data_IF_873107490366
#
_entry.id   IF_873107490366
#
_cell.length_a   1.000
_cell.length_b   1.000
_cell.length_c   1.000
_cell.angle_alpha   90.00
_cell.angle_beta   90.00
_cell.angle_gamma   90.00
#
_symmetry.space_group_name_H-M   'P 1'
#
loop_
_entity.id
_entity.type
_entity.pdbx_description
1 polymer ?
#
# COMPACT_ATOMS: atom_id res chain seq x y z
N UNK A 1 36.30 24.12 14.26
CA UNK A 1 35.26 24.56 15.05
C UNK A 1 34.12 23.93 13.99
N UNK A 2 33.70 22.65 14.68
CA UNK A 2 32.80 21.49 14.49
C UNK A 2 31.69 20.91 14.86
N UNK A 3 31.90 21.36 16.02
CA UNK A 3 30.85 20.42 16.82
C UNK A 3 29.42 21.17 16.99
N UNK A 4 29.44 22.92 16.82
CA UNK A 4 28.34 23.95 16.93
C UNK A 4 27.83 23.59 15.84
N UNK A 5 28.25 23.31 14.65
CA UNK A 5 27.63 23.41 12.86
C UNK A 5 26.53 22.61 13.25
N UNK A 6 27.07 21.37 13.81
CA UNK A 6 25.83 20.22 13.50
C UNK A 6 24.38 20.30 14.79
N UNK A 7 25.13 20.94 15.69
CA UNK A 7 24.19 21.22 16.67
C UNK A 7 23.10 22.39 15.94
N UNK A 8 23.40 23.10 15.65
CA UNK A 8 22.46 24.43 14.58
C UNK A 8 21.60 23.63 13.53
N UNK A 9 22.25 22.38 12.69
CA UNK A 9 21.42 22.10 11.63
C UNK A 9 20.72 20.95 12.18
N UNK A 10 20.81 20.42 13.51
CA UNK A 10 19.86 19.83 14.25
C UNK A 10 18.46 20.39 14.93
N UNK A 11 19.21 21.74 15.64
CA UNK A 11 17.83 22.35 15.99
C UNK A 11 17.16 22.81 14.56
N UNK A 12 17.69 23.29 13.52
CA UNK A 12 16.96 23.57 12.50
C UNK A 12 16.10 22.63 11.94
N UNK A 13 15.96 21.53 11.71
CA UNK A 13 15.29 19.83 11.60
C UNK A 13 14.57 20.12 12.66
N UNK A 14 14.92 19.88 13.94
CA UNK A 14 13.89 20.20 14.83
C UNK A 14 12.12 21.00 14.92
N UNK A 15 12.99 22.30 14.20
CA UNK A 15 11.98 23.15 14.10
C UNK A 15 11.56 22.87 12.84
N UNK A 16 11.61 22.08 12.12
CA UNK A 16 10.66 21.30 10.47
C UNK A 16 9.78 20.70 11.06
N UNK A 17 10.39 19.80 12.43
CA UNK A 17 9.37 18.52 12.42
C UNK A 17 8.13 18.66 12.58
N UNK A 18 7.47 19.88 13.70
CA UNK A 18 6.09 19.97 13.72
C UNK A 18 5.11 20.22 12.95
N UNK A 19 6.19 21.11 11.43
CA UNK A 19 4.84 21.48 9.90
C UNK A 19 5.01 20.30 9.56
N UNK A 20 5.85 19.34 9.49
CA UNK A 20 5.60 18.38 8.83
C UNK A 20 4.32 17.99 8.50
N UNK A 21 3.11 17.75 8.80
CA UNK A 21 1.82 17.64 8.94
C UNK A 21 0.71 18.25 8.39
N UNK A 22 1.44 20.03 8.19
CA UNK A 22 0.88 20.51 7.15
C UNK A 22 0.68 20.40 6.03
N UNK A 23 -0.63 20.29 4.76
CA UNK A 23 -0.62 19.96 3.99
C UNK A 23 0.10 20.70 2.83
N UNK A 24 0.80 19.75 1.85
CA UNK A 24 1.80 20.65 1.04
C UNK A 24 3.53 20.71 1.80
N UNK A 25 3.56 20.65 2.97
CA UNK A 25 4.85 20.96 4.13
C UNK A 25 5.56 19.68 3.59
N UNK A 26 4.99 17.92 3.96
CA UNK A 26 6.12 17.40 3.52
C UNK A 26 6.92 17.47 2.74
N UNK A 27 6.60 17.34 1.45
CA UNK A 27 7.52 18.14 0.20
C UNK A 27 8.67 19.00 0.80
N UNK A 28 8.44 20.16 0.93
CA UNK A 28 9.09 20.78 1.20
C UNK A 28 10.32 20.50 2.31
N UNK A 29 9.65 19.88 3.47
CA UNK A 29 10.41 19.43 4.79
C UNK A 29 11.71 18.29 4.01
N UNK A 30 10.81 17.63 2.99
CA UNK A 30 11.99 16.34 2.50
C UNK A 30 13.28 17.15 2.19
N UNK A 31 13.31 18.21 1.27
CA UNK A 31 13.83 18.57 0.29
C UNK A 31 15.41 19.67 1.24
N UNK A 32 14.65 20.30 2.49
CA UNK A 32 15.25 21.11 3.64
C UNK A 32 16.24 20.19 4.35
N UNK A 33 15.65 18.99 4.81
CA UNK A 33 16.10 17.89 5.71
C UNK A 33 17.71 17.06 4.96
N UNK A 34 16.96 16.82 3.33
CA UNK A 34 18.19 16.81 2.45
C UNK A 34 19.26 17.26 2.60
N UNK A 35 19.36 19.02 2.49
CA UNK A 35 19.91 19.48 2.03
C UNK A 35 21.11 19.99 3.12
N UNK A 36 20.13 19.50 4.95
CA UNK A 36 20.69 20.19 6.11
C UNK A 36 21.58 18.23 6.65
N UNK A 37 20.93 17.08 6.04
CA UNK A 37 21.82 16.05 5.74
C UNK A 37 22.88 15.77 5.36
N UNK A 38 23.23 16.59 3.91
CA UNK A 38 24.45 16.53 3.25
C UNK A 38 25.28 18.06 3.69
N UNK A 39 25.09 18.72 4.81
CA UNK A 39 25.74 19.74 5.57
C UNK A 39 26.14 19.49 6.62
N UNK A 40 25.71 18.39 7.44
CA UNK A 40 26.38 17.72 8.35
C UNK A 40 28.05 17.50 8.11
N UNK A 41 28.82 17.59 9.20
CA UNK A 41 29.85 17.30 9.10
C UNK A 41 30.45 15.67 9.87
N UNK A 42 29.55 15.66 11.04
CA UNK A 42 29.92 14.34 12.09
C UNK A 42 28.98 13.37 12.00
N UNK A 43 29.70 11.74 12.06
CA UNK A 43 28.80 11.11 11.43
C UNK A 43 27.85 10.47 12.42
N UNK A 44 27.45 11.69 14.19
CA UNK A 44 26.52 11.43 14.63
C UNK A 44 26.03 12.09 14.67
N UNK A 45 26.12 13.51 14.05
CA UNK A 45 24.70 14.57 12.89
C UNK A 45 24.53 14.18 11.88
N UNK A 46 25.06 13.37 11.37
CA UNK A 46 24.65 12.79 10.16
C UNK A 46 23.15 11.63 10.40
N UNK A 47 23.60 10.67 11.07
CA UNK A 47 22.51 10.17 11.57
C UNK A 47 21.54 10.29 12.26
N UNK A 48 21.42 11.50 12.82
CA UNK A 48 20.39 12.54 13.39
C UNK A 48 19.83 12.66 12.47
N UNK A 49 19.90 12.92 11.57
CA UNK A 49 19.44 14.19 10.49
C UNK A 49 19.00 13.14 9.22
N UNK A 50 19.65 12.46 8.97
CA UNK A 50 19.05 11.17 8.16
C UNK A 50 17.63 10.33 8.71
N UNK A 51 17.36 10.53 10.27
CA UNK A 51 16.38 10.07 10.68
C UNK A 51 15.32 10.81 10.76
N UNK A 52 15.44 12.20 10.78
CA UNK A 52 14.23 12.90 10.77
C UNK A 52 14.06 13.00 8.89
N UNK A 53 14.94 12.98 8.37
CA UNK A 53 14.95 12.58 6.92
C UNK A 53 13.49 11.80 6.46
N UNK A 54 13.85 10.51 7.06
CA UNK A 54 13.29 9.08 7.10
C UNK A 54 11.53 9.44 7.74
N UNK A 55 11.63 9.83 9.08
CA UNK A 55 10.13 10.23 9.27
C UNK A 55 9.57 10.78 8.01
N UNK A 56 9.76 12.48 7.55
CA UNK A 56 9.89 13.27 6.26
C UNK A 56 9.26 12.88 5.25
N UNK A 57 9.85 12.01 4.93
CA UNK A 57 9.73 10.73 3.57
C UNK A 57 8.33 9.87 3.93
N UNK A 58 8.45 9.66 5.61
CA UNK A 58 7.32 8.66 5.89
C UNK A 58 6.10 9.52 5.48
N UNK A 59 6.06 10.37 6.35
CA UNK A 59 4.87 11.16 6.03
C UNK A 59 4.34 11.73 5.02
N UNK A 60 4.84 12.00 3.87
CA UNK A 60 5.01 12.21 2.41
C UNK A 60 4.42 10.93 1.60
N UNK A 61 4.96 9.90 2.09
CA UNK A 61 4.56 8.63 1.64
C UNK A 61 2.90 8.59 1.89
N UNK A 62 1.99 8.88 2.91
CA UNK A 62 1.27 8.83 3.33
C UNK A 62 0.55 10.21 2.88
N UNK A 63 0.92 11.51 2.64
CA UNK A 63 0.39 12.09 2.15
C UNK A 63 -0.02 11.99 0.42
N UNK A 64 1.24 11.07 -0.15
CA UNK A 64 0.76 10.89 -1.56
C UNK A 64 -0.80 9.84 -1.54
N UNK A 65 0.06 9.02 -0.81
CA UNK A 65 -1.23 7.70 -0.76
C UNK A 65 -2.92 8.54 -0.53
N UNK A 66 -3.41 9.59 0.72
CA UNK A 66 -3.82 9.96 0.68
C UNK A 66 -4.69 10.81 -0.55
N UNK A 67 -3.66 11.54 -1.03
CA UNK A 67 -4.38 12.56 -2.47
C UNK A 67 -4.45 11.84 -3.78
N UNK A 68 -3.50 10.35 -4.09
CA UNK A 68 -3.05 10.18 -4.84
C UNK A 68 -4.29 8.60 -5.30
N UNK A 69 -4.03 7.79 -4.32
CA UNK A 69 -4.48 6.88 -3.90
C UNK A 69 -3.68 5.44 -4.55
N UNK A 70 -4.16 4.52 -5.43
CA UNK A 70 -3.36 3.20 -5.60
C UNK A 70 -2.62 4.05 -6.87
N UNK A 71 -2.91 4.92 -7.59
CA UNK A 71 -2.65 5.75 -8.98
C UNK A 71 -1.39 6.14 -8.33
N UNK A 72 -0.61 6.48 -6.79
CA UNK A 72 1.04 6.84 -6.38
C UNK A 72 1.57 5.73 -5.92
N UNK A 73 1.15 4.66 -6.28
CA UNK A 73 2.40 3.53 -5.61
C UNK A 73 3.49 3.53 -5.83
N UNK A 74 4.21 3.83 -7.10
CA UNK A 74 5.42 4.27 -7.66
C UNK A 74 5.65 5.44 -7.16
N UNK A 75 4.80 6.27 -6.65
CA UNK A 75 6.01 7.53 -6.15
C UNK A 75 5.96 6.44 -4.66
N UNK A 76 5.27 5.73 -4.23
CA UNK A 76 5.44 5.72 -2.77
C UNK A 76 6.15 4.44 -2.58
N UNK A 77 6.47 3.60 -3.15
CA UNK A 77 7.46 2.30 -3.61
C UNK A 77 9.04 3.33 -3.79
N UNK A 78 9.29 4.43 -4.38
CA UNK A 78 10.12 5.07 -4.62
C UNK A 78 10.72 5.95 -3.55
N UNK A 79 9.52 6.15 -2.25
CA UNK A 79 9.87 6.89 -0.53
C UNK A 79 10.59 6.20 -0.32
N UNK A 80 9.80 4.63 0.00
CA UNK A 80 10.31 3.70 0.56
C UNK A 80 11.74 3.36 0.36
N UNK A 81 11.69 3.04 -1.09
CA UNK A 81 13.31 2.29 -1.45
C UNK A 81 14.31 3.77 -0.60
N UNK A 82 13.87 4.76 -0.52
CA UNK A 82 14.59 6.03 -0.47
C UNK A 82 14.91 5.85 1.56
N UNK A 83 13.26 5.51 1.98
CA UNK A 83 14.16 4.95 3.40
C UNK A 83 14.67 4.24 3.89
N UNK A 84 14.85 2.99 3.16
CA UNK A 84 15.34 2.06 3.21
C UNK A 84 17.01 2.31 3.20
N UNK A 85 16.86 3.26 2.05
CA UNK A 85 18.70 3.86 1.62
C UNK A 85 19.53 4.60 2.67
N UNK A 86 18.75 5.37 3.48
CA UNK A 86 19.27 6.11 4.64
C UNK A 86 19.86 5.35 5.86
N UNK A 87 19.56 3.78 5.60
CA UNK A 87 20.49 3.03 7.07
C UNK A 87 20.02 3.92 8.49
N UNK A 88 18.81 4.05 8.80
CA UNK A 88 18.56 4.82 10.10
C UNK A 88 19.02 4.34 11.07
N UNK A 89 18.81 2.93 11.59
CA UNK A 89 19.25 1.82 12.53
C UNK A 89 17.65 1.98 13.32
N UNK A 90 16.85 2.59 12.37
CA UNK A 90 15.28 2.37 13.22
C UNK A 90 14.66 1.47 13.20
N UNK A 91 14.16 0.55 13.42
CA UNK A 91 13.56 -0.44 12.83
C UNK A 91 11.64 -0.17 12.72
N UNK A 92 11.32 0.79 13.17
CA UNK A 92 10.07 1.30 12.87
C UNK A 92 9.77 1.68 11.57
N UNK A 93 11.07 2.90 10.87
CA UNK A 93 10.97 3.10 10.23
C UNK A 93 11.86 1.76 8.80
N UNK A 94 12.54 1.02 9.05
CA UNK A 94 12.85 0.23 8.45
C UNK A 94 11.18 -0.95 8.11
N UNK A 95 10.55 -1.40 9.20
CA UNK A 95 9.11 -2.33 9.13
C UNK A 95 8.47 -1.07 8.18
N UNK A 96 8.08 0.26 8.62
CA UNK A 96 7.20 0.91 8.17
C UNK A 96 7.40 0.89 5.80
N UNK A 97 8.85 1.11 6.11
CA UNK A 97 9.43 1.16 4.31
C UNK A 97 8.86 -0.55 3.62
N UNK A 98 9.14 -1.48 4.11
CA UNK A 98 8.85 -3.01 3.92
C UNK A 98 7.47 -3.20 3.46
N UNK A 99 6.73 -2.43 4.57
CA UNK A 99 4.85 -2.26 4.19
C UNK A 99 4.64 -1.70 2.86
N UNK A 100 5.33 -0.80 3.07
CA UNK A 100 4.56 0.14 1.72
C UNK A 100 5.48 -0.24 0.72
N UNK A 101 6.56 -1.03 0.52
CA UNK A 101 7.31 -2.13 -0.43
C UNK A 101 6.49 -3.17 -0.85
N UNK A 102 5.13 -3.77 0.25
CA UNK A 102 4.62 -5.20 0.15
C UNK A 102 5.97 -6.82 0.14
N UNK A 103 7.06 -5.85 1.05
CA UNK A 103 8.20 -6.71 1.15
C UNK A 103 8.03 -7.84 2.50
N UNK A 104 7.24 -7.56 3.66
CA UNK A 104 6.81 -7.75 4.55
C UNK A 104 5.62 -8.22 5.24
N UNK A 105 4.60 -8.23 4.23
CA UNK A 105 2.99 -8.89 4.28
C UNK A 105 3.24 -10.37 2.78
N UNK A 106 3.66 -11.80 3.46
CA UNK A 106 2.57 -12.21 2.98
C UNK A 106 1.69 -12.19 2.68
N UNK A 107 0.86 -12.70 1.63
CA UNK A 107 -0.19 -11.83 1.15
C UNK A 107 -1.51 -11.78 2.25
N UNK A 108 -1.65 -10.70 3.01
CA UNK A 108 -2.39 -10.83 3.77
C UNK A 108 -4.14 -10.59 3.38
N UNK A 109 -4.58 -12.00 3.35
CA UNK A 109 -6.09 -12.41 2.33
C UNK A 109 -7.25 -11.44 2.76
N UNK A 110 -7.11 -10.22 2.04
CA UNK A 110 -7.40 -9.24 2.61
C UNK A 110 -9.08 -9.49 2.02
N UNK A 111 -9.74 -9.86 3.14
CA UNK A 111 -11.23 -10.16 3.15
C UNK A 111 -11.75 -10.91 1.69
N UNK A 112 -10.66 -11.69 0.42
CA UNK A 112 -11.23 -12.32 0.02
C UNK A 112 -12.03 -13.87 0.06
N UNK A 113 -11.26 -14.58 1.15
CA UNK A 113 -11.93 -15.75 1.43
C UNK A 113 -13.48 -15.56 1.79
N UNK A 114 -13.90 -14.28 2.64
CA UNK A 114 -15.18 -14.33 3.04
C UNK A 114 -15.91 -13.86 1.60
N UNK A 115 -15.52 -12.70 0.90
CA UNK A 115 -15.98 -12.35 -0.85
C UNK A 115 -16.47 -13.99 -1.58
N UNK A 116 -15.47 -14.66 -1.67
CA UNK A 116 -15.10 -15.76 -2.21
C UNK A 116 -16.37 -16.98 -1.51
N UNK A 117 -16.26 -17.11 -0.24
CA UNK A 117 -17.52 -17.89 0.36
C UNK A 117 -18.92 -17.64 -0.07
N UNK A 118 -18.68 -15.77 0.23
CA UNK A 118 -20.45 -15.12 0.20
C UNK A 118 -20.70 -15.91 -1.38
N UNK A 119 -20.09 -15.73 -2.22
CA UNK A 119 -20.47 -15.93 -3.52
C UNK A 119 -20.51 -17.42 -4.42
N UNK A 120 -19.57 -17.87 -3.12
CA UNK A 120 -20.12 -19.56 -3.42
C UNK A 120 -21.12 -19.98 -2.74
N UNK A 121 -21.38 -19.25 -2.08
CA UNK A 121 -22.95 -19.83 -1.25
C UNK A 121 -24.04 -19.56 -2.20
N UNK A 122 -23.83 -18.01 -2.90
CA UNK A 122 -24.91 -17.44 -3.55
C UNK A 122 -25.04 -18.20 -5.06
N UNK A 123 -24.09 -18.61 -5.43
CA UNK A 123 -23.73 -19.64 -6.56
C UNK A 123 -25.18 -20.81 -6.51
N UNK A 124 -24.21 -21.50 -5.69
CA UNK A 124 -25.26 -22.44 -4.86
C UNK A 124 -26.98 -22.49 -4.29
N UNK A 125 -27.05 -21.51 -3.89
CA UNK A 125 -28.77 -21.08 -3.25
C UNK A 125 -29.41 -20.87 -4.56
N UNK A 126 -28.92 -20.06 -5.61
CA UNK A 126 -29.26 -19.22 -6.63
C UNK A 126 -29.07 -20.01 -8.31
N UNK A 127 -28.26 -20.65 -8.16
CA UNK A 127 -27.93 -21.03 -9.09
C UNK A 127 -28.24 -23.16 -9.47
N UNK A 128 -27.62 -23.33 -8.44
CA UNK A 128 -27.71 -25.21 -8.55
C UNK A 128 -29.27 -25.39 -7.76
N UNK A 129 -29.42 -25.14 -6.46
CA UNK A 129 -30.80 -25.43 -6.24
C UNK A 129 -31.96 -25.06 -7.15
N UNK A 130 -32.38 -23.83 -7.72
CA UNK A 130 -33.33 -23.31 -8.80
C UNK A 130 -33.64 -24.88 -9.71
N UNK A 131 -31.99 -25.04 -10.36
CA UNK A 131 -31.71 -25.98 -11.01
C UNK A 131 -32.22 -27.04 -10.67
N UNK A 132 -31.86 -27.38 -9.88
CA UNK A 132 -32.15 -28.96 -9.71
C UNK A 132 -33.78 -29.36 -9.16
N UNK A 133 -34.02 -28.37 -8.61
CA UNK A 133 -35.57 -28.25 -8.09
C UNK A 133 -36.02 -28.20 -9.12
N UNK A 134 -35.71 -27.13 -10.27
CA UNK A 134 -36.32 -26.89 -11.85
C UNK A 134 -36.70 -28.37 -12.48
N UNK A 135 -35.92 -29.20 -12.62
CA UNK A 135 -35.70 -30.34 -13.07
C UNK A 135 -36.82 -31.38 -12.16
N UNK A 136 -36.12 -31.57 -11.00
CA UNK A 136 -37.46 -32.14 -10.17
C UNK A 136 -38.31 -31.89 -10.47
N UNK A 137 -39.52 -31.09 -10.53
CA UNK A 137 -40.05 -29.89 -10.90
C UNK A 137 -41.45 -30.20 -12.29
N UNK A 138 -40.01 -30.64 -13.70
CA UNK A 138 -40.09 -30.44 -14.88
C UNK A 138 -40.56 -28.86 -15.23
N UNK A 139 -40.53 -28.20 -14.45
CA UNK A 139 -40.50 -26.67 -14.59
C UNK A 139 -38.79 -26.06 -15.54
N UNK A 140 -39.11 -26.11 -16.81
CA UNK A 140 -38.22 -25.29 -18.03
C UNK A 140 -37.83 -23.89 -17.72
N UNK A 141 -38.70 -23.42 -16.95
CA UNK A 141 -38.56 -22.02 -16.91
C UNK A 141 -38.10 -21.60 -15.04
N UNK A 142 -38.05 -22.34 -14.38
CA UNK A 142 -36.85 -22.31 -13.19
C UNK A 142 -35.31 -23.14 -13.73
N UNK A 143 -35.47 -24.04 -14.47
CA UNK A 143 -34.45 -24.62 -14.93
C UNK A 143 -33.62 -23.25 -15.73
N UNK A 144 -34.14 -22.80 -16.86
CA UNK A 144 -33.32 -22.05 -17.49
C UNK A 144 -33.05 -20.46 -16.71
N UNK A 145 -34.09 -20.16 -15.64
CA UNK A 145 -33.69 -18.80 -15.08
C UNK A 145 -32.59 -19.34 -14.07
N UNK A 146 -32.90 -20.87 -13.29
CA UNK A 146 -31.57 -20.93 -12.71
C UNK A 146 -29.89 -21.31 -13.30
N UNK A 147 -30.02 -21.55 -14.58
CA UNK A 147 -29.02 -21.62 -15.34
C UNK A 147 -28.35 -20.74 -15.83
N UNK A 148 -28.54 -18.78 -16.44
CA UNK A 148 -28.69 -17.87 -16.89
C UNK A 148 -28.06 -16.85 -15.46
N UNK A 149 -28.55 -17.50 -14.67
CA UNK A 149 -27.96 -16.71 -13.25
C UNK A 149 -26.81 -17.56 -12.40
N UNK A 150 -26.72 -18.53 -12.94
CA UNK A 150 -25.37 -19.46 -12.72
C UNK A 150 -24.41 -18.71 -13.87
N UNK A 151 -24.50 -18.83 -14.75
CA UNK A 151 -23.54 -18.44 -15.91
C UNK A 151 -23.35 -16.35 -15.76
N UNK A 152 -23.99 -16.23 -15.36
CA UNK A 152 -24.02 -14.44 -14.84
C UNK A 152 -23.14 -14.65 -13.51
N UNK A 153 -23.19 -14.93 -12.34
CA UNK A 153 -22.42 -15.23 -11.37
C UNK A 153 -21.13 -15.68 -11.72
N UNK A 154 -20.83 -16.67 -11.94
CA UNK A 154 -19.58 -17.15 -12.65
C UNK A 154 -18.97 -15.76 -14.06
N UNK A 155 -19.22 -15.30 -14.46
CA UNK A 155 -18.94 -14.22 -15.53
C UNK A 155 -18.32 -13.15 -14.65
N UNK A 156 -19.25 -12.74 -13.50
CA UNK A 156 -19.22 -11.73 -12.54
C UNK A 156 -17.97 -12.08 -11.78
N UNK A 157 -17.95 -13.61 -11.19
CA UNK A 157 -16.88 -13.40 -10.57
C UNK A 157 -15.37 -14.03 -10.96
N UNK A 158 -15.27 -14.00 -12.34
CA UNK A 158 -14.23 -14.43 -13.28
C UNK A 158 -13.93 -12.89 -13.56
N UNK A 159 -14.63 -12.06 -13.73
CA UNK A 159 -14.23 -10.54 -14.20
C UNK A 159 -14.57 -10.12 -12.43
N UNK A 160 -14.66 -10.16 -11.86
CA UNK A 160 -13.91 -9.62 -10.37
C UNK A 160 -12.36 -10.18 -10.20
N UNK A 161 -12.49 -11.57 -10.56
CA UNK A 161 -11.35 -11.98 -10.13
C UNK A 161 -10.09 -11.58 -11.25
N UNK A 162 -10.10 -11.32 -12.51
CA UNK A 162 -9.54 -10.85 -13.41
C UNK A 162 -9.09 -9.55 -13.25
N UNK A 163 -10.10 -8.54 -12.64
CA UNK A 163 -10.00 -6.66 -12.28
C UNK A 163 -8.76 -6.84 -10.89
N UNK A 164 -8.82 -8.30 -9.85
CA UNK A 164 -8.31 -8.19 -8.85
C UNK A 164 -6.38 -8.43 -8.90
N UNK A 165 -6.25 -9.84 -10.06
CA UNK A 165 -5.20 -9.88 -10.52
C UNK A 165 -4.93 -8.99 -11.73
N UNK A 166 -4.83 -7.91 -12.35
CA UNK A 166 -4.52 -7.20 -13.21
C UNK A 166 -4.24 -6.03 -12.35
N UNK A 167 -4.89 -6.07 -11.25
CA UNK A 167 -4.58 -5.11 -10.19
C UNK A 167 -3.11 -5.67 -9.25
N UNK A 168 -2.85 -6.64 -9.12
CA UNK A 168 -1.75 -7.12 -8.85
C UNK A 168 -0.79 -6.51 -9.44
N UNK A 169 0.71 -5.84 -8.85
CA UNK A 169 1.85 -5.87 -9.90
C UNK A 169 2.58 -7.15 -10.24
N UNK A 170 2.76 -7.03 -11.41
CA UNK A 170 3.38 -7.85 -12.01
C UNK A 170 4.83 -8.04 -11.32
N UNK A 171 5.04 -8.67 -10.01
CA UNK A 171 6.23 -8.79 -9.72
C UNK A 171 6.68 -9.69 -10.46
N UNK A 172 8.04 -9.20 -11.31
CA UNK A 172 9.30 -9.81 -12.10
C UNK A 172 9.28 -11.60 -11.64
N UNK A 173 8.28 -12.54 -12.50
CA UNK A 173 8.96 -14.08 -13.03
C UNK A 173 9.86 -13.52 -13.56
N UNK A 174 11.27 -13.36 -12.97
CA UNK A 174 12.51 -13.84 -13.65
C UNK A 174 13.57 -13.75 -12.58
N UNK A 175 13.90 -14.51 -12.08
CA UNK A 175 15.59 -14.52 -11.66
C UNK A 175 15.52 -16.10 -11.50
#
# INVERSE_FOLDING_TARGET
MEPQTDFRLVEQARAIFPKIYEPGAPAHAVVELERLAKSAWSAEGTALLRHYLGYALAVRSMEVRGLIGDSGVVIVERLADRILALDTCDPELDQFAEELLGRGEEPKPRNSHRAVFAFACLLLVFGVVPVVTGGLMGSATLVGSGALLAVFLVAAFAWQYRVMNLRAPVGRADR
#
